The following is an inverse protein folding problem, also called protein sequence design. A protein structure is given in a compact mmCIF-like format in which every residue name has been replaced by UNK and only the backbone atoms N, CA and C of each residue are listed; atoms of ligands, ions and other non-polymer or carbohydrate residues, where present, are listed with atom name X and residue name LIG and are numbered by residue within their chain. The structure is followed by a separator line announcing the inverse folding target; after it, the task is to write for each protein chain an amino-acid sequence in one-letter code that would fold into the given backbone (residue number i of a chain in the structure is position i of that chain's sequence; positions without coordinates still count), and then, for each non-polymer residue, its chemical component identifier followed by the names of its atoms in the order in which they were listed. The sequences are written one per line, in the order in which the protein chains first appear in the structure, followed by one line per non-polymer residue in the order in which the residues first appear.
data_IF_148792415029
#
_entry.id   IF_148792415029
#
_cell.length_a   1.000
_cell.length_b   1.000
_cell.length_c   1.000
_cell.angle_alpha   90.00
_cell.angle_beta   90.00
_cell.angle_gamma   90.00
#
_symmetry.space_group_name_H-M   'P 1'
#
loop_
_entity.id
_entity.type
_entity.pdbx_description
1 polymer ?
#
# COMPACT_ATOMS: atom_id res chain seq x y z
N UNK A 1 -7.26 -7.43 -22.16
CA UNK A 1 -6.54 -7.82 -20.61
C UNK A 1 -7.10 -6.42 -19.85
N UNK A 2 -7.49 -7.14 -18.43
CA UNK A 2 -7.94 -6.40 -17.13
C UNK A 2 -6.95 -5.68 -17.22
N UNK A 3 -7.54 -4.18 -16.91
CA UNK A 3 -6.49 -3.47 -16.22
C UNK A 3 -6.24 -3.44 -14.88
N UNK A 4 -5.04 -3.30 -14.42
CA UNK A 4 -4.08 -3.33 -13.71
C UNK A 4 -4.37 -2.69 -12.50
N UNK A 5 -4.90 -3.29 -11.24
CA UNK A 5 -5.61 -2.80 -10.13
C UNK A 5 -4.96 -3.33 -9.00
N UNK A 6 -5.67 -2.65 -7.54
CA UNK A 6 -5.50 -3.35 -6.10
C UNK A 6 -6.37 -4.59 -6.00
N UNK A 7 -5.71 -5.60 -5.26
CA UNK A 7 -6.59 -6.38 -4.87
C UNK A 7 -7.88 -6.75 -4.12
N UNK A 8 -7.65 -5.28 -3.35
CA UNK A 8 -8.75 -5.27 -2.13
C UNK A 8 -10.00 -4.92 -2.87
N UNK A 9 -11.03 -5.96 -2.06
CA UNK A 9 -12.36 -5.37 -2.88
C UNK A 9 -12.87 -4.31 -3.00
N UNK A 10 -13.78 -3.79 -3.84
CA UNK A 10 -14.77 -2.35 -3.80
C UNK A 10 -15.83 -1.96 -2.76
N UNK A 11 -16.34 -3.17 -2.46
CA UNK A 11 -17.30 -3.40 -1.71
C UNK A 11 -16.96 -2.86 -0.50
N UNK A 12 -16.13 -3.55 0.51
CA UNK A 12 -15.28 -2.98 1.47
C UNK A 12 -15.33 -1.30 2.10
N UNK A 13 -16.31 -0.37 1.38
CA UNK A 13 -15.86 0.93 1.16
C UNK A 13 -17.55 1.10 1.98
N UNK A 14 -16.69 1.94 3.52
CA UNK A 14 -17.76 3.03 4.06
C UNK A 14 -18.15 3.88 2.98
N UNK A 15 -19.26 4.44 3.09
CA UNK A 15 -19.63 5.64 2.44
C UNK A 15 -18.58 7.15 2.65
N UNK A 16 -17.78 6.60 3.26
CA UNK A 16 -16.49 7.05 3.70
C UNK A 16 -14.87 7.51 3.30
N UNK A 17 -14.69 6.20 2.30
CA UNK A 17 -13.45 5.83 2.11
C UNK A 17 -12.60 5.21 3.32
N UNK A 18 -13.57 5.15 5.11
CA UNK A 18 -12.70 4.78 5.90
C UNK A 18 -13.02 3.30 6.30
N UNK A 19 -11.97 2.66 6.87
CA UNK A 19 -12.47 1.31 7.87
C UNK A 19 -11.86 1.53 8.97
N UNK A 20 -11.18 1.17 9.67
CA UNK A 20 -10.08 1.24 10.84
C UNK A 20 -9.28 1.94 11.19
N UNK A 21 -8.64 2.80 12.22
CA UNK A 21 -7.77 3.42 12.09
C UNK A 21 -6.41 2.82 13.36
N UNK A 22 -5.39 2.83 12.83
CA UNK A 22 -4.08 2.71 14.30
C UNK A 22 -4.62 3.36 15.41
N UNK A 23 -4.56 2.98 16.66
CA UNK A 23 -4.73 3.64 17.70
C UNK A 23 -3.42 4.31 18.28
N UNK A 24 -2.46 3.74 18.12
CA UNK A 24 -1.13 4.12 18.37
C UNK A 24 -0.34 5.27 16.85
N UNK A 25 0.60 6.00 17.83
CA UNK A 25 1.14 7.34 16.50
C UNK A 25 2.06 7.03 16.07
N UNK A 26 2.97 5.87 16.37
CA UNK A 26 4.23 5.65 16.44
C UNK A 26 4.09 3.69 15.69
N UNK A 27 4.13 4.10 14.24
CA UNK A 27 3.96 2.06 13.87
C UNK A 27 5.52 2.07 13.56
N UNK A 28 5.53 0.34 13.78
CA UNK A 28 6.96 -0.23 13.11
C UNK A 28 6.59 -0.88 11.96
N UNK A 29 7.45 -0.85 11.28
CA UNK A 29 7.71 -1.62 9.68
C UNK A 29 9.02 -2.44 9.39
N UNK A 30 8.31 -3.96 8.60
CA UNK A 30 9.61 -4.52 8.80
C UNK A 30 9.58 -4.88 6.90
N UNK A 31 10.47 -5.00 6.20
CA UNK A 31 10.88 -5.21 5.07
C UNK A 31 11.13 -6.75 4.98
N UNK A 32 10.38 -7.76 4.48
CA UNK A 32 10.92 -9.04 4.35
C UNK A 32 11.42 -9.31 2.61
N UNK A 33 10.93 -10.22 2.10
CA UNK A 33 11.36 -11.24 1.17
C UNK A 33 11.30 -9.65 -0.03
N UNK A 34 12.09 -9.12 -0.80
CA UNK A 34 11.97 -8.36 -1.70
C UNK A 34 11.59 -8.97 -3.78
N UNK A 35 11.36 -8.28 -4.51
CA UNK A 35 11.83 -8.26 -5.64
C UNK A 35 13.16 -8.54 -6.18
N UNK A 36 13.81 -9.23 -7.08
CA UNK A 36 14.97 -9.29 -7.95
C UNK A 36 15.07 -8.36 -8.93
N UNK A 37 13.89 -7.26 -9.26
CA UNK A 37 14.09 -6.51 -9.88
C UNK A 37 14.68 -5.16 -9.89
N UNK A 38 14.97 -5.21 -8.22
CA UNK A 38 14.89 -4.10 -8.00
C UNK A 38 15.94 -4.27 -6.67
N UNK A 39 16.73 -3.49 -6.02
CA UNK A 39 18.05 -3.30 -4.64
C UNK A 39 17.11 -3.05 -3.66
N UNK A 40 17.65 -3.83 -2.50
CA UNK A 40 17.41 -3.74 -1.00
C UNK A 40 17.08 -2.22 -0.69
N UNK A 41 18.09 -1.56 -1.65
CA UNK A 41 18.42 -0.12 -1.08
C UNK A 41 16.91 1.07 -1.97
N UNK A 42 16.21 0.33 -3.42
CA UNK A 42 15.51 1.15 -4.04
C UNK A 42 14.51 0.80 -3.35
N UNK A 43 13.95 -0.50 -3.08
CA UNK A 43 12.70 -1.04 -2.01
C UNK A 43 12.69 -0.24 -1.03
N UNK A 44 13.47 -0.36 -0.04
CA UNK A 44 13.70 0.59 1.52
C UNK A 44 13.50 1.66 1.03
N UNK A 45 14.07 2.66 -0.04
CA UNK A 45 13.58 3.79 0.29
C UNK A 45 12.35 4.28 -0.49
N UNK A 46 11.66 3.26 -1.31
CA UNK A 46 10.30 3.44 -1.63
C UNK A 46 9.37 3.57 -0.73
N UNK A 47 9.28 2.43 0.01
CA UNK A 47 8.37 2.08 0.94
C UNK A 47 8.73 3.40 2.16
N UNK A 48 10.40 3.71 3.10
CA UNK A 48 9.84 5.03 3.37
C UNK A 48 9.54 6.07 2.76
N UNK A 49 9.64 6.40 1.97
CA UNK A 49 9.03 7.83 1.26
C UNK A 49 7.49 7.81 0.92
N UNK A 50 7.31 6.39 0.79
CA UNK A 50 5.88 6.17 0.86
C UNK A 50 5.04 6.77 2.01
N UNK A 51 5.76 6.17 3.37
CA UNK A 51 5.38 5.87 4.62
C UNK A 51 5.60 7.27 5.00
N UNK A 52 6.38 8.64 4.61
CA UNK A 52 6.84 9.68 5.00
C UNK A 52 5.51 10.39 4.22
N UNK A 53 5.19 10.16 3.17
CA UNK A 53 3.71 10.83 2.64
C UNK A 53 2.42 10.51 3.52
N UNK A 54 2.22 9.31 3.97
CA UNK A 54 0.89 8.95 4.55
C UNK A 54 1.26 9.68 6.10
N UNK A 55 2.43 9.50 6.62
CA UNK A 55 2.91 10.07 7.72
C UNK A 55 2.66 11.91 8.27
N UNK A 56 3.18 12.03 7.66
CA UNK A 56 2.71 13.55 7.32
C UNK A 56 1.25 14.27 7.34
N UNK A 57 0.80 13.48 6.63
CA UNK A 57 -0.88 13.88 6.63
C UNK A 57 -1.72 12.96 7.58
N UNK A 58 -1.57 11.75 7.64
CA UNK A 58 -2.28 11.29 9.36
C UNK A 58 -1.27 11.64 10.37
N UNK A 59 -0.36 12.45 10.83
CA UNK A 59 0.54 12.69 12.05
C UNK A 59 0.57 11.49 12.72
N UNK A 60 1.50 10.36 11.68
CA UNK A 60 1.80 8.90 12.26
C UNK A 60 3.97 9.26 12.12
N UNK A 61 4.49 8.51 12.82
CA UNK A 61 5.20 7.92 12.71
C UNK A 61 5.82 6.84 12.72
N UNK A 62 6.57 6.38 11.09
CA UNK A 62 7.11 5.15 10.84
C UNK A 62 8.78 4.87 11.55
N UNK A 63 9.03 3.65 12.26
CA UNK A 63 10.38 3.18 12.47
C UNK A 63 10.58 1.54 11.73
N UNK A 64 11.79 1.49 11.24
CA UNK A 64 12.00 0.28 10.87
C UNK A 64 12.76 -0.91 11.69
N UNK A 65 12.00 -1.90 11.57
CA UNK A 65 12.37 -2.67 12.11
C UNK A 65 12.96 -3.82 11.66
N UNK A 66 13.72 -4.39 12.56
CA UNK A 66 14.66 -5.63 11.49
C UNK A 66 14.57 -7.32 11.61
N UNK A 67 13.17 -7.03 12.90
CA UNK A 67 12.91 -8.32 12.59
C UNK A 67 11.17 -8.02 12.72
N UNK A 68 10.27 -9.40 11.41
CA UNK A 68 9.00 -9.28 11.61
C UNK A 68 8.16 -9.16 12.78
N UNK A 69 8.63 -9.88 13.71
CA UNK A 69 7.56 -10.11 14.82
C UNK A 69 7.39 -8.65 15.83
N UNK A 70 8.26 -7.77 15.61
CA UNK A 70 8.33 -6.17 16.35
C UNK A 70 7.55 -5.22 15.68
N UNK A 71 7.23 -5.95 14.38
CA UNK A 71 6.50 -4.86 12.74
C UNK A 71 4.72 -4.63 13.24
N UNK A 72 4.53 -3.87 13.57
CA UNK A 72 2.87 -3.49 13.21
C UNK A 72 2.44 -3.78 11.82
N UNK A 73 3.50 -3.58 10.75
CA UNK A 73 3.37 -3.77 8.80
C UNK A 73 4.33 -4.62 8.99
N UNK A 74 4.12 -5.75 7.98
CA UNK A 74 5.05 -6.61 7.33
C UNK A 74 4.62 -6.27 5.86
N UNK A 75 5.93 -5.81 5.03
CA UNK A 75 5.97 -5.82 4.20
C UNK A 75 6.62 -6.58 2.87
N UNK A 76 6.19 -7.22 2.49
CA UNK A 76 7.04 -8.39 1.34
C UNK A 76 6.60 -8.51 -0.01
N UNK A 77 7.22 -8.94 -1.16
CA UNK A 77 7.05 -9.76 -2.04
C UNK A 77 6.43 -11.07 -2.39
N UNK A 78 5.41 -11.70 -2.78
CA UNK A 78 5.41 -13.10 -3.09
C UNK A 78 4.43 -13.78 -4.63
N UNK A 79 4.69 -14.76 -5.17
CA UNK A 79 3.70 -15.25 -5.98
C UNK A 79 2.32 -16.41 -5.33
N UNK A 80 1.50 -16.01 -6.50
CA UNK A 80 0.52 -17.11 -6.46
C UNK A 80 0.03 -17.04 -5.05
N UNK A 81 -0.38 -17.71 -4.04
CA UNK A 81 -1.00 -18.36 -2.66
C UNK A 81 -0.16 -18.09 -1.45
N UNK A 82 0.20 -17.59 -0.99
CA UNK A 82 0.98 -16.87 0.03
C UNK A 82 0.52 -16.56 1.65
N UNK A 83 1.11 -16.64 2.35
CA UNK A 83 1.27 -16.71 4.02
C UNK A 83 -0.29 -17.08 4.36
N UNK A 84 -0.96 -18.04 3.63
CA UNK A 84 -1.85 -18.83 4.13
C UNK A 84 -3.35 -17.55 4.44
N UNK A 85 -3.31 -16.46 3.51
CA UNK A 85 -3.81 -15.73 3.14
C UNK A 85 -4.99 -16.09 2.23
N UNK A 86 -6.58 -15.43 2.32
CA UNK A 86 -7.33 -15.18 1.34
C UNK A 86 -7.07 -14.90 -0.25
N UNK A 87 -5.93 -14.31 -0.29
CA UNK A 87 -5.97 -13.12 -1.15
C UNK A 87 -4.89 -14.08 -2.39
N UNK A 88 -5.02 -14.82 -3.16
CA UNK A 88 -3.80 -15.38 -3.51
C UNK A 88 -3.54 -13.91 -5.39
N UNK A 89 -2.68 -14.02 -5.42
CA UNK A 89 -1.86 -13.50 -6.19
C UNK A 89 -2.09 -13.87 -7.63
N UNK A 90 -2.68 -13.44 -9.29
CA UNK A 90 -2.86 -13.40 -10.24
C UNK A 90 -1.52 -13.87 -11.07
N UNK A 91 -0.64 -14.06 -10.38
CA UNK A 91 0.58 -13.45 -11.46
C UNK A 91 0.57 -12.30 -12.89
N UNK A 92 1.50 -12.13 -13.16
CA UNK A 92 1.66 -11.00 -13.99
C UNK A 92 0.25 -10.42 -15.01
N UNK A 93 0.15 -8.89 -14.28
CA UNK A 93 -1.01 -8.41 -14.43
C UNK A 93 -1.91 -8.08 -13.54
N UNK A 94 -3.06 -8.82 -13.56
CA UNK A 94 -4.56 -7.76 -12.48
C UNK A 94 -4.32 -7.02 -11.18
N UNK A 95 -3.76 -8.26 -10.53
CA UNK A 95 -3.70 -7.68 -9.44
C UNK A 95 -2.14 -7.42 -9.30
N UNK A 96 -1.99 -6.19 -8.16
CA UNK A 96 -0.66 -5.72 -8.38
C UNK A 96 -0.12 -5.45 -6.70
N UNK A 97 -0.51 -6.14 -6.05
CA UNK A 97 -0.78 -6.04 -4.64
C UNK A 97 -1.84 -6.31 -3.42
N UNK A 98 -1.89 -6.21 -2.55
CA UNK A 98 -3.01 -5.90 -1.91
C UNK A 98 -2.49 -5.62 -0.31
N UNK A 99 -3.40 -4.52 0.65
CA UNK A 99 -2.77 -4.66 1.91
C UNK A 99 -4.11 -4.79 2.71
N UNK A 100 -3.77 -5.39 4.09
CA UNK A 100 -4.85 -5.04 4.73
C UNK A 100 -4.89 -4.11 5.79
N UNK A 101 -6.00 -3.77 6.58
CA UNK A 101 -6.60 -3.15 7.04
C UNK A 101 -6.19 -2.99 8.44
N UNK A 102 -5.75 -2.19 9.12
CA UNK A 102 -5.28 -1.79 11.02
C UNK A 102 -6.90 -2.89 11.22
N UNK A 103 -5.95 -3.87 12.51
CA UNK A 103 -4.32 -3.89 13.57
C UNK A 103 -3.66 -4.49 12.53
N UNK A 104 -4.17 -5.51 11.53
CA UNK A 104 -2.85 -5.88 10.74
C UNK A 104 -1.79 -5.28 9.58
N UNK A 105 -2.65 -4.44 8.61
CA UNK A 105 -1.78 -3.37 8.17
C UNK A 105 -0.51 -3.79 7.34
N UNK A 106 -0.37 -5.38 6.92
CA UNK A 106 0.43 -5.99 6.13
C UNK A 106 0.28 -5.52 4.87
N UNK A 107 1.47 -5.32 4.38
CA UNK A 107 1.70 -5.46 2.70
C UNK A 107 1.85 -6.36 1.88
N UNK A 108 1.39 -6.77 0.96
CA UNK A 108 1.74 -7.96 -0.02
C UNK A 108 2.04 -7.34 -1.68
N UNK A 109 3.36 -7.23 -2.02
CA UNK A 109 3.60 -7.59 -3.58
C UNK A 109 3.47 -8.28 -4.40
N UNK A 110 2.91 -8.48 -5.86
CA UNK A 110 2.86 -9.33 -6.26
C UNK A 110 4.36 -9.60 -7.01
N UNK A 111 5.01 -10.74 -6.56
CA UNK A 111 6.31 -10.89 -6.94
C UNK A 111 6.68 -10.78 -8.86
N UNK A 112 5.83 -11.23 -9.27
CA UNK A 112 5.81 -11.86 -10.73
C UNK A 112 5.67 -10.22 -12.06
N UNK A 113 5.04 -9.58 -11.18
CA UNK A 113 5.18 -8.10 -11.60
C UNK A 113 6.28 -7.70 -11.99
N UNK A 114 6.74 -6.65 -13.12
CA UNK A 114 7.63 -6.55 -13.76
C UNK A 114 7.98 -4.63 -13.33
N UNK A 115 8.52 -4.65 -12.35
CA UNK A 115 8.69 -3.95 -10.86
C UNK A 115 10.00 -3.06 -11.44
N UNK A 116 9.68 -1.03 -11.71
CA UNK A 116 10.79 -0.56 -11.86
C UNK A 116 10.04 0.97 -11.03
N UNK A 117 11.21 1.77 -10.73
CA UNK A 117 11.30 3.14 -10.54
C UNK A 117 11.04 4.13 -12.14
N UNK A 118 9.34 4.61 -11.78
CA UNK A 118 9.01 5.45 -12.75
C UNK A 118 8.15 4.89 -13.55
N UNK A 119 8.54 5.80 -14.86
CA UNK A 119 7.55 5.07 -15.88
C UNK A 119 8.41 4.54 -16.79
N UNK A 120 7.44 3.11 -17.55
CA UNK A 120 7.77 2.07 -18.58
C UNK A 120 6.86 1.84 -19.11
N UNK A 121 6.99 1.34 -20.46
CA UNK A 121 5.39 0.10 -20.84
C UNK A 121 6.01 -0.90 -20.82
N UNK A 122 4.65 -1.49 -19.91
CA UNK A 122 4.32 -2.32 -19.74
C UNK A 122 5.19 -3.19 -17.88
N UNK A 123 5.81 -2.24 -17.72
CA UNK A 123 6.25 -1.90 -16.34
C UNK A 123 5.43 -1.43 -15.55
N UNK A 124 5.82 -1.86 -14.38
CA UNK A 124 5.03 -1.32 -12.90
C UNK A 124 5.66 -0.58 -11.85
N UNK A 125 5.44 0.69 -11.49
CA UNK A 125 6.21 1.66 -10.73
C UNK A 125 5.51 0.99 -8.98
N UNK A 126 7.01 1.18 -8.52
CA UNK A 126 6.45 0.31 -6.97
C UNK A 126 6.53 1.24 -6.09
N UNK A 127 6.12 2.52 -6.25
CA UNK A 127 5.95 3.56 -5.57
C UNK A 127 4.79 3.90 -5.50
N UNK A 128 4.02 3.85 -6.76
CA UNK A 128 2.61 4.14 -7.31
C UNK A 128 1.89 3.38 -6.36
N UNK A 129 2.55 2.29 -6.72
CA UNK A 129 1.64 0.50 -5.82
C UNK A 129 1.88 0.63 -4.24
N UNK A 130 2.89 1.27 -3.78
CA UNK A 130 2.97 1.19 -2.26
C UNK A 130 2.30 2.28 -1.87
N UNK A 131 2.23 3.65 -1.96
CA UNK A 131 1.64 4.31 -2.18
C UNK A 131 0.18 4.46 -1.89
N UNK A 132 -0.45 3.54 -2.78
CA UNK A 132 -1.81 3.08 -2.72
C UNK A 132 -2.06 1.97 -1.64
N UNK A 133 -1.44 1.15 -1.78
CA UNK A 133 -1.73 -0.09 -0.62
C UNK A 133 -1.22 0.21 0.58
N UNK A 134 -0.72 1.13 1.19
CA UNK A 134 0.00 1.90 2.53
C UNK A 134 -1.54 2.69 3.02
N UNK A 135 -2.08 3.11 1.48
CA UNK A 135 -3.70 3.74 2.29
C UNK A 135 -4.40 2.99 3.17
N UNK A 136 -4.20 1.60 2.59
CA UNK A 136 -5.34 0.54 3.13
C UNK A 136 -4.67 0.11 4.30
N UNK A 137 -3.46 0.23 4.55
CA UNK A 137 -2.43 -0.36 5.57
C UNK A 137 -2.95 1.30 7.02
N UNK A 138 -3.14 1.89 6.79
CA UNK A 138 -3.79 3.48 7.20
C UNK A 138 -5.05 3.60 7.29
N UNK A 139 -5.76 2.50 6.80
CA UNK A 139 -7.62 2.44 7.26
C UNK A 139 -8.19 2.61 5.97
N UNK A 140 -7.70 3.27 5.28
CA UNK A 140 -8.45 4.18 3.96
C UNK A 140 -8.90 3.27 3.06
N UNK A 141 -9.92 3.24 2.81
CA UNK A 141 -10.86 2.42 1.37
C UNK A 141 -10.81 3.15 -0.28
N UNK A 142 -10.89 2.02 -0.95
CA UNK A 142 -10.97 2.63 -2.25
C UNK A 142 -11.61 4.06 -2.60
N UNK A 143 -11.06 4.95 -2.70
CA UNK A 143 -11.74 6.08 -3.39
C UNK A 143 -12.46 6.08 -4.65
N UNK A 144 -13.63 6.99 -4.89
CA UNK A 144 -14.45 6.74 -6.49
C UNK A 144 -13.53 8.15 -7.80
N UNK A 145 -12.96 9.17 -6.63
CA UNK A 145 -11.76 10.18 -7.40
C UNK A 145 -11.22 9.60 -8.04
N UNK A 146 -11.06 9.66 -9.73
CA UNK A 146 -10.52 9.01 -10.66
C UNK A 146 -8.77 9.47 -10.27
N UNK A 147 -8.80 10.79 -9.95
CA UNK A 147 -6.99 11.43 -9.75
C UNK A 147 -7.12 10.92 -8.14
N UNK A 148 -7.64 10.33 -7.38
CA UNK A 148 -6.83 10.09 -6.02
C UNK A 148 -5.91 8.84 -6.09
N UNK A 149 -4.94 8.85 -5.01
CA UNK A 149 -4.33 7.74 -5.00
C UNK A 149 -5.14 6.43 -4.52
N UNK A 150 -5.45 6.46 -3.77
CA UNK A 150 -7.13 5.41 -3.60
C UNK A 150 -7.81 5.04 -4.17
N UNK A 151 -7.69 5.69 -6.25
CA UNK A 151 -8.66 4.68 -6.93
C UNK A 151 -8.04 3.48 -7.16
N UNK A 152 -9.07 2.51 -7.21
CA UNK A 152 -8.50 0.61 -7.18
C UNK A 152 -7.71 1.10 -8.73
N UNK A 153 -7.78 0.93 -10.12
CA UNK A 153 -6.74 1.46 -10.91
C UNK A 153 -5.41 1.78 -10.73
N UNK A 154 -4.68 0.93 -11.35
CA UNK A 154 -3.42 1.47 -11.27
C UNK A 154 -3.09 2.03 -11.94
N UNK A 155 -2.41 3.59 -11.80
CA UNK A 155 -1.77 4.96 -12.25
C UNK A 155 -0.76 5.23 -11.81
N UNK A 156 0.21 5.79 -12.53
CA UNK A 156 1.19 6.50 -12.28
C UNK A 156 1.01 7.85 -11.48
N UNK A 157 1.31 7.57 -10.17
CA UNK A 157 1.02 8.76 -9.00
C UNK A 157 2.07 8.78 -8.08
N UNK A 158 2.31 10.45 -7.60
CA UNK A 158 3.54 10.72 -6.56
C UNK A 158 2.92 11.72 -5.66
N UNK A 159 1.74 12.05 -5.36
CA UNK A 159 1.53 12.80 -4.40
C UNK A 159 -0.07 12.58 -4.12
N UNK A 160 -0.64 12.61 -2.96
CA UNK A 160 -2.25 12.88 -2.33
C UNK A 160 -3.00 13.73 -2.64
N UNK A 161 -4.26 13.51 -3.50
CA UNK A 161 -5.22 14.20 -4.18
C UNK A 161 -5.99 14.67 -2.80
N UNK A 162 -6.47 15.66 -2.97
CA UNK A 162 -7.31 16.16 -1.38
C UNK A 162 -8.75 15.25 -1.17
N UNK A 163 -8.87 14.07 -1.87
CA UNK A 163 -9.74 13.41 -1.60
C UNK A 163 -9.19 11.99 -0.07
N UNK A 164 -7.77 11.85 -0.60
CA UNK A 164 -6.81 10.92 0.53
C UNK A 164 -6.86 12.11 1.44
N UNK A 165 -6.45 12.56 1.38
CA UNK A 165 -6.06 13.83 2.10
C UNK A 165 -7.54 14.29 3.81
N UNK A 166 -8.31 14.30 2.76
CA UNK A 166 -9.52 14.55 3.38
C UNK A 166 -10.55 13.13 4.15
N UNK A 167 -9.96 11.94 3.75
CA UNK A 167 -10.49 10.92 3.97
C UNK A 167 -9.46 10.43 5.05
N UNK A 168 -8.09 10.87 4.98
CA UNK A 168 -6.76 10.54 5.96
C UNK A 168 -6.97 11.46 7.34
N UNK A 169 -7.00 12.28 7.47
CA UNK A 169 -7.73 13.26 8.38
C UNK A 169 -8.86 12.99 8.96
N UNK A 170 -9.94 12.84 8.51
CA UNK A 170 -11.21 12.01 8.83
C UNK A 170 -10.73 11.35 10.12
N UNK A 171 -9.72 10.38 9.67
CA UNK A 171 -9.32 8.78 10.55
C UNK A 171 -8.59 9.10 11.80
N UNK A 172 -7.83 10.32 10.87
CA UNK A 172 -6.18 10.63 12.30
C UNK A 172 -6.34 12.08 13.13
N UNK A 173 -6.88 12.91 12.35
CA UNK A 173 -7.28 14.10 13.05
C UNK A 173 -8.61 14.78 13.80
N UNK A 174 -9.82 13.66 13.99
CA UNK A 174 -10.32 13.82 14.54
C UNK A 174 -10.54 12.96 16.33
N UNK A 175 -10.44 14.71 17.04
CA UNK A 175 -10.13 14.29 18.21
C UNK A 175 -8.89 14.46 19.03
#
# INVERSE_FOLDING_TARGET
MTKQRCGIPDYLTSRFGVSQAWTKKNLTYHIGAITPKLTEEQVGDTIRNALDIWGAAANLTFTRVSKKEDADIVIFFASGAHEGDTISFDGRGSTLGHAFYPPNGDLHFDMDENWILGKGRGMTDLFSVALHELGHSMGLAHSTVFDAVMYPTYRIGKQLHQDDINAINKLYKTS
#
